data_IF_235916797962
#
_entry.id   IF_235916797962
#
_cell.length_a   1.000
_cell.length_b   1.000
_cell.length_c   1.000
_cell.angle_alpha   90.00
_cell.angle_beta   90.00
_cell.angle_gamma   90.00
#
_symmetry.space_group_name_H-M   'P 1'
#
loop_
_entity.id
_entity.type
_entity.pdbx_description
1 polymer ?
#
# COMPACT_ATOMS: atom_id res chain seq x y z
N UNK A 1 -18.98 -16.88 24.76
CA UNK A 1 -18.26 -17.23 23.79
C UNK A 1 -18.83 -17.15 22.38
N UNK A 2 -19.96 -16.85 21.76
CA UNK A 2 -20.76 -16.61 20.12
C UNK A 2 -20.31 -14.70 19.42
N UNK A 3 -19.79 -14.41 20.80
CA UNK A 3 -19.68 -13.24 20.06
C UNK A 3 -17.90 -12.69 19.28
N UNK A 4 -16.81 -13.86 20.23
CA UNK A 4 -15.27 -13.84 20.00
C UNK A 4 -15.58 -14.73 18.59
N UNK A 5 -16.01 -15.45 17.84
CA UNK A 5 -16.33 -16.36 16.89
C UNK A 5 -17.22 -14.92 15.46
N UNK A 6 -18.02 -14.27 15.93
CA UNK A 6 -18.10 -13.43 15.05
C UNK A 6 -17.15 -12.13 14.84
N UNK A 7 -16.46 -11.95 15.91
CA UNK A 7 -15.21 -10.87 15.84
C UNK A 7 -14.39 -11.35 15.05
N UNK A 8 -13.49 -12.37 14.91
CA UNK A 8 -12.81 -13.68 14.46
C UNK A 8 -13.19 -13.71 12.56
N UNK A 9 -14.33 -13.96 12.46
CA UNK A 9 -14.91 -13.96 11.36
C UNK A 9 -14.95 -12.88 10.59
N UNK A 10 -15.39 -11.15 11.12
CA UNK A 10 -15.41 -9.99 11.19
C UNK A 10 -13.85 -9.82 10.87
N UNK A 11 -12.70 -9.64 11.23
CA UNK A 11 -11.72 -9.63 11.13
C UNK A 11 -11.54 -10.31 10.04
N UNK A 12 -11.36 -11.61 9.76
CA UNK A 12 -11.16 -12.85 8.54
C UNK A 12 -12.11 -11.89 7.35
N UNK A 13 -13.03 -11.57 7.59
CA UNK A 13 -13.39 -10.84 5.86
C UNK A 13 -13.10 -9.60 6.06
N UNK A 14 -12.96 -8.80 6.84
CA UNK A 14 -12.55 -7.39 7.13
C UNK A 14 -11.25 -7.11 6.28
N UNK A 15 -10.00 -8.69 6.30
CA UNK A 15 -8.96 -8.66 5.61
C UNK A 15 -9.16 -9.50 3.97
N UNK A 16 -9.79 -9.73 4.07
CA UNK A 16 -10.13 -9.80 2.46
C UNK A 16 -10.50 -8.75 1.69
N UNK A 17 -9.69 -8.73 0.74
CA UNK A 17 -9.34 -7.86 -0.94
C UNK A 17 -10.58 -7.77 -1.13
N UNK A 18 -11.61 -8.60 -1.23
CA UNK A 18 -12.80 -8.56 -2.15
C UNK A 18 -14.01 -8.19 -1.39
N UNK A 19 -14.19 -8.34 0.27
CA UNK A 19 -15.11 -8.34 0.94
C UNK A 19 -15.85 -6.84 0.54
N UNK A 20 -15.45 -5.59 0.88
CA UNK A 20 -15.80 -4.40 0.72
C UNK A 20 -16.33 -4.28 -0.76
N UNK A 21 -15.76 -4.58 -2.01
CA UNK A 21 -16.53 -4.57 -3.30
C UNK A 21 -17.68 -5.49 -3.36
N UNK A 22 -17.95 -6.51 -2.93
CA UNK A 22 -18.60 -7.78 -3.02
C UNK A 22 -19.66 -7.16 -2.36
N UNK A 23 -19.82 -7.05 -1.02
CA UNK A 23 -20.56 -5.69 -0.62
C UNK A 23 -21.12 -4.50 -1.37
N UNK A 24 -20.48 -3.47 -1.71
CA UNK A 24 -20.56 -2.18 -3.03
C UNK A 24 -21.52 -2.82 -3.70
N UNK A 25 -20.93 -3.93 -4.36
CA UNK A 25 -21.93 -4.42 -6.15
C UNK A 25 -23.36 -5.10 -5.39
N UNK A 26 -23.24 -5.84 -4.32
CA UNK A 26 -24.67 -6.17 -3.71
C UNK A 26 -25.41 -5.23 -3.36
N UNK A 27 -25.18 -3.63 -2.78
CA UNK A 27 -25.45 -2.58 -2.67
C UNK A 27 -26.13 -1.95 -3.67
N UNK A 28 -25.62 -1.76 -5.06
CA UNK A 28 -25.68 -1.56 -6.52
C UNK A 28 -26.52 -2.39 -7.18
N UNK A 29 -26.82 -3.75 -6.93
CA UNK A 29 -28.04 -4.45 -7.63
C UNK A 29 -29.28 -4.19 -6.46
N UNK A 30 -29.04 -4.04 -5.14
CA UNK A 30 -30.64 -3.77 -4.56
C UNK A 30 -30.82 -1.97 -4.97
N UNK A 31 -29.37 -1.74 -4.86
CA UNK A 31 -30.76 -0.12 -5.79
C UNK A 31 -31.19 -0.14 -7.09
N UNK A 32 -30.63 -0.86 -8.23
CA UNK A 32 -31.12 -0.93 -8.98
C UNK A 32 -32.44 -1.56 -9.07
N UNK A 33 -32.76 -2.44 -8.36
CA UNK A 33 -34.08 -3.26 -8.39
C UNK A 33 -35.11 -2.13 -7.94
N UNK A 34 -34.43 -1.22 -6.65
CA UNK A 34 -35.35 0.01 -5.92
C UNK A 34 -36.41 1.00 -6.77
N UNK A 35 -34.86 1.36 -7.93
CA UNK A 35 -35.08 2.57 -9.06
C UNK A 35 -35.98 2.04 -9.83
N UNK A 36 -35.48 0.62 -10.14
CA UNK A 36 -36.32 0.41 -11.36
C UNK A 36 -37.92 0.06 -10.36
N UNK A 37 -38.26 -0.37 -9.90
CA UNK A 37 -39.36 -0.78 -9.02
C UNK A 37 -40.34 0.35 -8.76
N UNK A 38 -39.76 1.76 -7.88
CA UNK A 38 -39.95 2.91 -8.13
C UNK A 38 -40.48 3.54 -9.59
N UNK A 39 -39.91 3.49 -10.46
CA UNK A 39 -40.31 3.93 -11.66
C UNK A 39 -41.11 3.07 -12.36
N UNK A 40 -41.12 1.95 -11.95
CA UNK A 40 -42.60 0.83 -12.53
C UNK A 40 -43.98 1.37 -12.10
N UNK A 41 -43.85 1.78 -10.01
CA UNK A 41 -45.04 1.87 -9.45
C UNK A 41 -45.55 2.76 -9.72
N UNK A 42 -44.77 4.05 -9.83
CA UNK A 42 -44.87 5.61 -10.06
C UNK A 42 -45.64 5.97 -11.78
N UNK A 43 -46.41 6.38 -12.03
CA UNK A 43 -47.15 7.14 -13.46
C UNK A 43 -46.10 8.38 -12.89
N UNK A 44 -44.86 8.60 -13.68
CA UNK A 44 -44.06 9.52 -13.55
C UNK A 44 -44.33 11.34 -13.60
N UNK A 45 -45.20 11.50 -12.18
CA UNK A 45 -45.74 12.87 -12.70
C UNK A 45 -44.47 13.62 -11.00
N UNK A 46 -43.27 12.78 -10.05
CA UNK A 46 -42.29 13.59 -9.70
C UNK A 46 -41.10 13.76 -10.70
N UNK A 47 -40.73 13.13 -11.52
CA UNK A 47 -39.93 13.49 -12.20
C UNK A 47 -40.11 14.81 -13.50
N UNK A 48 -41.22 15.12 -13.60
CA UNK A 48 -41.15 15.83 -14.79
C UNK A 48 -40.48 17.09 -15.44
N UNK A 49 -40.28 17.45 -13.64
CA UNK A 49 -39.14 19.16 -13.57
C UNK A 49 -37.70 18.14 -14.15
N UNK A 50 -37.32 17.58 -14.53
CA UNK A 50 -35.88 16.94 -14.75
C UNK A 50 -35.96 16.77 -16.27
N UNK A 51 -36.45 18.04 -16.89
CA UNK A 51 -36.57 17.60 -18.63
C UNK A 51 -35.53 17.26 -19.72
N UNK A 52 -34.48 17.12 -18.69
CA UNK A 52 -32.92 16.41 -19.32
C UNK A 52 -33.21 15.00 -19.69
N UNK A 53 -33.65 14.32 -18.16
CA UNK A 53 -33.34 12.56 -18.97
C UNK A 53 -35.19 12.06 -19.47
N UNK A 54 -35.98 12.62 -19.80
CA UNK A 54 -37.16 12.53 -20.45
C UNK A 54 -36.93 12.50 -21.63
N UNK A 55 -36.03 13.71 -22.44
CA UNK A 55 -35.62 13.84 -23.45
C UNK A 55 -34.88 12.77 -24.30
N UNK A 56 -34.12 12.17 -23.63
CA UNK A 56 -32.88 11.35 -24.03
C UNK A 56 -33.75 9.86 -24.63
N UNK A 57 -34.86 9.61 -24.54
CA UNK A 57 -36.03 8.57 -24.66
C UNK A 57 -35.18 7.17 -24.36
N UNK A 58 -35.78 5.71 -25.19
CA UNK A 58 -35.32 4.82 -24.81
C UNK A 58 -33.90 4.48 -25.58
N UNK A 59 -33.73 4.57 -26.92
CA UNK A 59 -32.15 4.40 -27.62
C UNK A 59 -30.78 5.42 -26.88
N UNK A 60 -31.34 6.71 -26.44
CA UNK A 60 -30.10 7.40 -26.13
C UNK A 60 -30.12 6.78 -24.30
N UNK A 61 -30.83 6.40 -23.78
CA UNK A 61 -31.12 5.81 -22.25
C UNK A 61 -30.06 4.66 -22.50
N UNK A 62 -30.24 3.81 -23.34
CA UNK A 62 -29.47 2.10 -23.79
C UNK A 62 -27.50 2.85 -23.93
N UNK A 63 -27.85 3.88 -24.65
CA UNK A 63 -26.44 4.17 -25.25
C UNK A 63 -25.80 4.41 -24.45
N UNK A 64 -25.97 5.72 -23.44
CA UNK A 64 -25.35 6.59 -22.04
C UNK A 64 -25.35 5.22 -21.36
N UNK A 65 -26.12 4.54 -21.02
CA UNK A 65 -26.23 2.96 -19.91
C UNK A 65 -25.08 2.43 -20.24
N UNK A 66 -24.88 2.00 -21.58
CA UNK A 66 -23.83 0.92 -22.69
C UNK A 66 -22.36 1.27 -22.27
N UNK A 67 -22.58 3.08 -23.09
CA UNK A 67 -21.25 3.89 -22.35
C UNK A 67 -20.58 3.76 -21.43
N UNK A 68 -21.49 4.27 -19.92
CA UNK A 68 -21.02 3.92 -18.90
C UNK A 68 -20.44 2.68 -18.19
N UNK A 69 -21.71 1.34 -18.88
CA UNK A 69 -20.87 0.20 -18.39
C UNK A 69 -19.26 -0.20 -18.84
N UNK A 70 -19.53 -0.26 -20.31
CA UNK A 70 -18.38 -0.31 -20.80
C UNK A 70 -16.74 0.46 -20.47
N UNK A 71 -17.18 1.91 -20.25
CA UNK A 71 -16.35 2.83 -19.66
C UNK A 71 -15.77 2.30 -17.90
N UNK A 72 -16.77 1.99 -17.20
CA UNK A 72 -16.41 1.34 -15.84
C UNK A 72 -15.56 0.10 -16.11
N UNK A 73 -15.96 -0.92 -16.70
CA UNK A 73 -14.89 -2.46 -16.66
C UNK A 73 -14.02 -2.10 -17.50
N UNK A 74 -13.79 -0.95 -18.01
CA UNK A 74 -12.16 -0.86 -18.54
C UNK A 74 -11.46 -0.18 -17.47
N UNK A 75 -11.83 1.03 -16.86
CA UNK A 75 -11.49 1.84 -15.39
C UNK A 75 -11.02 0.78 -14.27
N UNK A 76 -12.04 0.03 -14.22
CA UNK A 76 -11.73 -1.25 -13.21
C UNK A 76 -10.58 -2.08 -13.84
N UNK A 77 -10.44 -2.76 -14.57
CA UNK A 77 -9.47 -3.55 -15.39
C UNK A 77 -7.91 -2.55 -15.33
N UNK A 78 -8.26 -1.11 -15.77
CA UNK A 78 -6.77 -0.44 -15.37
C UNK A 78 -6.34 -0.20 -13.60
N UNK A 79 -7.11 -0.18 -13.21
CA UNK A 79 -7.30 0.06 -11.97
C UNK A 79 -6.87 -1.43 -11.18
N UNK A 80 -7.47 -2.36 -11.74
CA UNK A 80 -6.89 -3.70 -10.89
C UNK A 80 -5.01 -3.81 -11.46
N UNK A 81 -4.85 -3.80 -12.42
CA UNK A 81 -3.43 -3.91 -13.48
C UNK A 81 -2.52 -2.84 -12.50
N UNK A 82 -2.85 -1.31 -12.61
CA UNK A 82 -2.01 -0.77 -11.50
C UNK A 82 -1.59 -1.26 -10.35
N UNK A 83 -2.61 -1.64 -9.24
CA UNK A 83 -2.87 -2.27 -8.06
C UNK A 83 -1.71 -3.84 -8.40
N UNK A 84 -2.03 -4.47 -9.31
CA UNK A 84 -0.80 -5.52 -9.73
C UNK A 84 0.58 -5.28 -9.59
N UNK A 85 0.82 -3.96 -10.43
CA UNK A 85 1.91 -3.71 -10.91
C UNK A 85 2.74 -3.03 -9.18
N UNK A 86 2.08 -2.13 -8.42
CA UNK A 86 2.26 -1.49 -7.14
C UNK A 86 2.78 -2.67 -6.21
N UNK A 87 1.85 -3.96 -6.35
CA UNK A 87 1.82 -4.97 -5.47
C UNK A 87 3.08 -5.91 -5.60
N UNK A 88 3.31 -6.11 -6.77
CA UNK A 88 4.71 -6.58 -7.90
C UNK A 88 6.32 -5.94 -6.93
N UNK A 89 5.92 -4.21 -7.56
CA UNK A 89 7.32 -3.41 -6.98
C UNK A 89 7.80 -3.83 -5.09
N UNK A 90 6.47 -3.69 -5.05
CA UNK A 90 6.35 -4.18 -3.17
C UNK A 90 7.31 -5.19 -3.13
N UNK A 91 6.84 -6.16 -3.04
CA UNK A 91 7.25 -7.66 -2.68
C UNK A 91 8.43 -7.77 -3.08
N UNK A 92 9.04 -7.16 -4.28
CA UNK A 92 10.47 -7.43 -4.52
C UNK A 92 11.23 -6.40 -4.55
N UNK A 93 10.68 -5.07 -3.91
CA UNK A 93 11.78 -4.12 -2.94
C UNK A 93 11.72 -4.59 -1.15
N UNK A 94 10.55 -4.61 -1.02
CA UNK A 94 10.78 -4.09 0.95
C UNK A 94 10.16 -5.80 1.46
N UNK A 95 9.94 -7.27 0.81
CA UNK A 95 9.81 -8.16 1.65
C UNK A 95 8.32 -8.53 1.89
N UNK A 96 8.18 -10.00 2.67
CA UNK A 96 6.50 -10.07 2.43
C UNK A 96 5.42 -9.34 3.51
N UNK A 97 6.16 -8.26 4.39
CA UNK A 97 5.20 -8.15 5.31
C UNK A 97 4.33 -6.87 4.73
N UNK A 98 4.58 -5.92 3.76
CA UNK A 98 4.17 -4.82 2.99
C UNK A 98 3.45 -5.27 2.06
N UNK A 99 3.30 -6.66 1.50
CA UNK A 99 2.05 -7.29 0.48
C UNK A 99 0.88 -7.89 1.43
N UNK A 100 0.66 -7.66 2.68
CA UNK A 100 -0.61 -7.80 3.73
C UNK A 100 -1.06 -6.09 4.25
N UNK A 101 -0.20 -5.32 4.23
CA UNK A 101 -0.61 -3.61 4.57
C UNK A 101 -1.80 -3.41 2.76
N UNK A 102 -1.00 -3.71 1.68
CA UNK A 102 -1.47 -3.52 0.35
C UNK A 102 -2.59 -3.80 0.16
N UNK A 103 -3.28 -5.37 0.70
CA UNK A 103 -4.37 -6.11 0.36
C UNK A 103 -5.18 -5.56 1.75
N UNK A 104 -5.15 -4.92 2.44
CA UNK A 104 -5.90 -4.24 3.20
C UNK A 104 -5.63 -2.73 3.48
N UNK A 105 -5.55 -2.17 1.85
CA UNK A 105 -5.76 -1.31 1.56
C UNK A 105 -7.24 -0.77 1.30
N UNK A 106 -8.03 -0.20 2.13
CA UNK A 106 -9.52 0.37 1.89
C UNK A 106 -9.36 1.01 0.82
N UNK A 107 -8.81 2.16 0.46
CA UNK A 107 -8.89 3.34 -0.54
C UNK A 107 -8.67 2.59 -1.93
N UNK A 108 -8.55 1.25 -2.52
CA UNK A 108 -8.24 0.35 -3.20
C UNK A 108 -9.78 -0.70 -4.24
N UNK A 109 -9.98 -0.83 -2.33
CA UNK A 109 -11.58 -1.56 -2.61
C UNK A 109 -12.59 -0.95 -2.87
N UNK A 110 -12.58 0.45 -2.11
CA UNK A 110 -13.70 1.20 -2.17
C UNK A 110 -13.46 1.63 -3.82
N UNK A 111 -12.40 1.93 -4.54
CA UNK A 111 -12.38 2.04 -6.25
C UNK A 111 -12.71 0.90 -6.97
N UNK A 112 -11.83 -0.06 -6.62
CA UNK A 112 -12.52 -1.29 -7.31
C UNK A 112 -14.02 -1.46 -7.32
N UNK A 113 -14.36 -1.67 -6.20
CA UNK A 113 -15.78 -1.49 -5.51
C UNK A 113 -16.65 -0.77 -6.05
N UNK A 114 -16.27 0.63 -6.73
CA UNK A 114 -17.13 1.64 -6.89
C UNK A 114 -17.75 1.92 -8.78
N UNK A 115 -16.11 1.13 -9.06
CA UNK A 115 -16.46 0.63 -10.45
C UNK A 115 -16.84 -0.26 -11.31
N UNK A 116 -16.98 -1.53 -10.86
CA UNK A 116 -17.82 -2.79 -10.61
C UNK A 116 -19.00 -2.55 -10.03
N UNK A 117 -19.24 -1.83 -8.94
CA UNK A 117 -20.93 -1.26 -8.75
C UNK A 117 -21.48 -0.67 -10.11
N UNK A 118 -21.00 0.27 -9.99
CA UNK A 118 -21.72 1.17 -11.34
C UNK A 118 -21.85 0.85 -12.69
N UNK A 119 -20.64 -0.63 -13.11
CA UNK A 119 -21.12 -1.32 -13.92
C UNK A 119 -22.00 -2.53 -13.73
N UNK A 120 -22.09 -3.20 -12.97
CA UNK A 120 -23.83 -4.19 -12.67
C UNK A 120 -24.26 -3.12 -12.74
N UNK A 121 -24.48 -2.04 -11.77
CA UNK A 121 -25.68 -1.17 -12.08
C UNK A 121 -26.62 -0.96 -13.41
N UNK A 122 -25.77 -0.38 -14.18
CA UNK A 122 -25.99 0.38 -15.82
C UNK A 122 -26.10 -0.89 -16.69
N UNK A 123 -25.97 -2.19 -15.99
CA UNK A 123 -26.15 -3.78 -16.68
C UNK A 123 -27.50 -4.03 -16.56
N UNK A 124 -28.44 -3.81 -14.90
CA UNK A 124 -29.35 -3.98 -14.49
C UNK A 124 -30.52 -3.36 -15.27
N UNK A 125 -30.20 -1.92 -14.92
CA UNK A 125 -30.62 -1.32 -16.06
C UNK A 125 -31.11 -1.45 -17.13
N UNK A 126 -29.87 -1.35 -18.08
CA UNK A 126 -29.76 -1.61 -19.10
C UNK A 126 -30.79 -2.91 -19.82
N UNK A 127 -30.89 -4.25 -19.09
CA UNK A 127 -31.49 -5.68 -19.14
C UNK A 127 -32.87 -4.79 -18.78
N UNK A 128 -32.99 -4.04 -18.55
CA UNK A 128 -35.21 -3.79 -18.23
C UNK A 128 -35.71 -2.61 -19.20
N UNK A 129 -34.40 -2.18 -20.08
CA UNK A 129 -35.06 -1.43 -20.68
C UNK A 129 -34.84 -2.15 -22.11
N UNK A 130 -34.09 -3.40 -22.40
CA UNK A 130 -33.89 -4.11 -23.79
C UNK A 130 -35.30 -5.80 -23.08
N UNK A 131 -35.48 -5.95 -21.49
CA UNK A 131 -36.52 -6.97 -21.80
C UNK A 131 -38.13 -6.68 -21.55
N UNK A 132 -38.40 -5.50 -22.01
CA UNK A 132 -39.94 -5.43 -22.45
C UNK A 132 -39.93 -5.21 -23.88
N UNK A 133 -40.57 -6.31 -24.68
CA UNK A 133 -40.44 -6.01 -25.83
C UNK A 133 -41.97 -5.56 -26.22
N UNK A 134 -42.70 -5.60 -25.31
CA UNK A 134 -44.58 -5.54 -25.94
C UNK A 134 -44.72 -3.91 -25.47
N UNK A 135 -43.88 -2.98 -24.17
CA UNK A 135 -43.89 -1.58 -24.23
C UNK A 135 -42.36 -0.87 -23.99
N UNK A 136 -42.50 0.01 -24.71
CA UNK A 136 -40.84 1.09 -24.88
C UNK A 136 -41.13 1.44 -23.46
N UNK A 137 -40.44 0.77 -22.25
CA UNK A 137 -40.56 1.52 -20.76
C UNK A 137 -39.18 2.18 -20.47
N UNK A 138 -38.65 3.28 -20.07
CA UNK A 138 -37.56 3.65 -19.84
C UNK A 138 -37.44 3.82 -17.99
N UNK A 139 -37.09 3.20 -17.28
CA UNK A 139 -36.98 4.08 -16.39
C UNK A 139 -36.18 5.14 -15.85
N UNK A 140 -36.65 6.30 -16.07
CA UNK A 140 -35.92 7.19 -15.99
C UNK A 140 -35.29 7.91 -14.66
N UNK A 141 -35.75 7.38 -13.67
CA UNK A 141 -35.08 7.54 -12.18
C UNK A 141 -33.59 6.56 -12.13
N UNK A 142 -33.74 5.73 -12.67
CA UNK A 142 -33.07 4.53 -12.62
C UNK A 142 -31.33 4.96 -13.69
N UNK A 143 -31.95 5.30 -14.96
CA UNK A 143 -31.15 5.95 -15.54
C UNK A 143 -30.48 7.35 -15.00
N UNK A 144 -31.42 8.24 -14.52
CA UNK A 144 -30.66 9.31 -13.82
C UNK A 144 -29.58 8.90 -12.64
N UNK A 145 -29.89 7.99 -11.99
CA UNK A 145 -29.26 7.81 -10.88
C UNK A 145 -27.96 6.98 -11.73
N UNK A 146 -27.96 6.10 -12.45
CA UNK A 146 -26.84 5.40 -13.20
C UNK A 146 -25.94 6.61 -13.73
N UNK A 147 -26.15 7.63 -14.04
CA UNK A 147 -25.66 8.77 -14.64
C UNK A 147 -25.02 9.48 -13.45
N UNK A 148 -25.37 9.46 -12.35
CA UNK A 148 -25.01 10.19 -10.85
C UNK A 148 -23.73 9.17 -10.61
N UNK A 149 -23.96 7.99 -10.29
CA UNK A 149 -23.05 7.40 -10.37
C UNK A 149 -21.60 7.07 -11.43
N UNK A 150 -21.71 7.45 -12.17
CA UNK A 150 -20.44 7.80 -13.10
C UNK A 150 -20.16 9.23 -12.89
N UNK A 151 -20.99 10.13 -12.74
CA UNK A 151 -20.18 11.10 -11.96
C UNK A 151 -19.45 11.00 -10.97
N UNK A 152 -19.79 10.08 -9.86
CA UNK A 152 -19.31 9.90 -8.83
C UNK A 152 -18.36 9.31 -9.10
N UNK A 153 -18.12 8.31 -10.08
CA UNK A 153 -16.92 7.34 -10.48
C UNK A 153 -15.53 8.19 -10.75
N UNK A 154 -16.13 9.25 -11.58
CA UNK A 154 -15.15 9.71 -12.00
C UNK A 154 -13.66 11.19 -10.86
N UNK A 155 -14.93 11.14 -9.89
CA UNK A 155 -13.90 12.06 -8.80
C UNK A 155 -13.24 10.30 -7.61
N UNK A 156 -14.04 9.19 -7.85
CA UNK A 156 -12.97 7.98 -7.26
C UNK A 156 -12.05 7.90 -8.31
N UNK A 157 -12.22 7.83 -9.42
CA UNK A 157 -11.16 7.85 -10.55
C UNK A 157 -9.52 8.77 -10.15
N UNK A 158 -10.12 10.30 -9.87
CA UNK A 158 -9.15 11.62 -9.57
C UNK A 158 -8.27 10.69 -8.34
N UNK A 159 -8.88 10.17 -6.94
CA UNK A 159 -8.90 9.96 -5.66
C UNK A 159 -8.02 9.03 -6.00
N UNK A 160 -7.73 7.86 -6.72
CA UNK A 160 -7.46 6.81 -6.95
C UNK A 160 -6.08 7.06 -8.05
N UNK A 161 -6.19 7.82 -8.59
CA UNK A 161 -4.94 8.23 -9.79
C UNK A 161 -3.48 8.99 -8.23
N UNK A 162 -4.27 10.46 -7.46
CA UNK A 162 -3.77 10.56 -6.46
C UNK A 162 -2.65 9.91 -5.56
N UNK A 163 -3.70 8.89 -4.99
CA UNK A 163 -3.79 7.96 -4.05
C UNK A 163 -2.44 6.79 -4.56
N UNK A 164 -2.79 5.85 -5.28
CA UNK A 164 -1.90 5.62 -6.40
C UNK A 164 -0.27 6.51 -6.08
N UNK A 165 -0.23 7.48 -7.11
CA UNK A 165 1.09 8.17 -6.92
C UNK A 165 1.37 8.32 -5.94
N UNK A 166 0.88 8.87 -4.93
CA UNK A 166 1.25 9.05 -3.14
C UNK A 166 2.30 8.03 -2.77
N UNK A 167 1.68 6.77 -2.67
CA UNK A 167 1.73 5.62 -2.11
C UNK A 167 3.14 5.60 -2.93
N UNK A 168 3.68 5.49 -4.14
CA UNK A 168 4.39 5.28 -4.90
C UNK A 168 5.90 6.15 -4.20
N UNK A 169 5.67 7.42 -4.22
CA UNK A 169 6.45 8.34 -3.63
C UNK A 169 6.73 8.21 -2.42
N UNK A 170 6.15 7.39 -1.36
CA UNK A 170 6.16 7.36 0.15
C UNK A 170 7.56 6.12 0.15
N UNK A 171 6.96 4.75 -0.37
CA UNK A 171 7.68 3.94 -0.43
C UNK A 171 9.39 4.26 -0.83
N UNK A 172 9.26 5.03 -2.04
CA UNK A 172 10.64 5.69 -2.98
C UNK A 172 11.60 6.03 -1.37
N UNK A 173 10.84 7.13 -0.66
CA UNK A 173 11.58 7.68 0.24
C UNK A 173 11.76 7.33 1.67
N UNK A 174 10.98 6.22 1.83
CA UNK A 174 11.24 5.26 3.20
C UNK A 174 12.34 4.19 2.84
N UNK A 175 12.74 3.72 1.70
CA UNK A 175 14.06 3.12 0.72
C UNK A 175 15.12 4.16 0.96
N UNK A 176 15.33 5.52 0.80
CA UNK A 176 16.08 6.16 0.91
C UNK A 176 16.88 6.81 2.05
N UNK A 177 16.11 7.05 3.02
CA UNK A 177 15.93 7.15 4.09
C UNK A 177 16.77 6.00 5.20
N UNK A 178 16.15 4.65 4.62
CA UNK A 178 17.08 3.47 5.45
C UNK A 178 18.31 3.26 4.95
N UNK A 179 18.04 3.76 3.71
CA UNK A 179 19.73 3.66 2.95
C UNK A 179 20.94 4.80 3.44
N UNK A 180 20.44 5.45 4.06
CA UNK A 180 20.51 6.81 4.99
C UNK A 180 21.34 6.27 6.63
N UNK A 181 19.88 5.75 6.76
CA UNK A 181 20.53 5.62 8.44
C UNK A 181 21.31 4.06 8.49
N UNK A 182 21.21 3.26 7.35
CA UNK A 182 22.34 2.48 7.32
C UNK A 182 23.73 2.58 7.47
N UNK A 183 23.87 3.53 6.45
CA UNK A 183 25.07 4.67 6.31
C UNK A 183 25.94 5.45 7.51
N UNK A 184 24.53 5.86 8.22
CA UNK A 184 25.06 6.24 9.45
C UNK A 184 25.73 5.87 10.75
N UNK A 185 24.77 4.52 10.52
CA UNK A 185 24.73 3.56 11.31
C UNK A 185 27.04 3.02 10.96
N UNK A 186 27.16 2.62 10.08
CA UNK A 186 28.15 2.05 9.80
C UNK A 186 29.40 3.07 9.90
N UNK A 187 28.75 4.54 9.65
CA UNK A 187 30.01 5.42 10.02
C UNK A 187 30.49 5.42 11.08
N UNK A 188 29.09 5.63 12.20
CA UNK A 188 28.87 5.97 13.36
C UNK A 188 29.72 4.58 14.71
N UNK A 189 29.47 3.37 14.12
CA UNK A 189 29.66 2.26 14.60
C UNK A 189 30.38 1.05 13.75
N UNK A 190 31.67 1.63 12.98
CA UNK A 190 32.15 0.63 12.27
C UNK A 190 32.58 -0.33 13.29
N UNK A 191 32.35 -2.08 12.27
CA UNK A 191 32.85 -3.32 13.09
C UNK A 191 34.28 -3.21 13.66
N UNK A 192 34.88 -2.79 12.32
CA UNK A 192 36.38 -2.44 12.37
C UNK A 192 37.57 -1.25 12.37
N UNK A 193 38.12 -0.81 13.32
CA UNK A 193 38.89 0.38 13.60
C UNK A 193 40.57 -0.30 12.59
N UNK A 194 39.73 0.88 11.54
CA UNK A 194 41.06 0.80 10.41
C UNK A 194 41.23 -0.18 9.06
N UNK A 195 41.68 0.15 8.25
CA UNK A 195 41.93 -1.18 7.05
C UNK A 195 42.98 -1.90 7.31
N UNK A 196 42.43 -2.91 8.26
CA UNK A 196 43.79 -4.28 7.81
C UNK A 196 43.71 -4.65 6.03
N UNK A 197 45.33 -4.58 5.96
CA UNK A 197 45.29 -5.34 4.50
C UNK A 197 45.09 -6.67 4.27
N UNK A 198 45.01 -7.26 5.41
CA UNK A 198 44.58 -8.46 4.98
C UNK A 198 42.99 -9.20 4.33
N UNK A 199 42.28 -8.03 3.89
CA UNK A 199 40.88 -8.17 3.42
C UNK A 199 40.63 -10.07 2.18
N UNK A 200 42.36 -10.20 1.74
CA UNK A 200 42.57 -11.57 0.81
C UNK A 200 42.21 -12.68 1.58
N UNK A 201 42.21 -13.03 3.09
CA UNK A 201 41.48 -14.19 3.75
C UNK A 201 40.24 -14.29 4.08
N UNK A 202 39.73 -15.35 3.29
CA UNK A 202 37.87 -15.67 3.56
C UNK A 202 37.88 -16.05 5.16
N UNK A 203 37.14 -15.53 5.76
CA UNK A 203 36.20 -16.16 6.96
C UNK A 203 36.90 -17.30 7.70
N UNK A 204 35.99 -17.06 8.55
CA UNK A 204 35.56 -18.05 9.40
C UNK A 204 36.55 -18.75 10.56
N UNK A 205 37.24 -18.20 11.35
CA UNK A 205 37.32 -18.57 12.40
C UNK A 205 37.87 -17.64 13.63
N UNK A 206 36.90 -17.36 14.71
CA UNK A 206 37.31 -16.49 15.96
C UNK A 206 38.57 -16.22 16.65
N UNK A 207 38.88 -17.71 16.54
CA UNK A 207 40.54 -18.06 17.00
C UNK A 207 41.57 -16.77 16.21
N UNK A 208 41.48 -16.65 15.15
CA UNK A 208 42.63 -15.84 14.42
C UNK A 208 43.01 -14.28 14.40
N UNK A 209 41.90 -13.54 15.34
CA UNK A 209 42.23 -12.68 15.67
C UNK A 209 43.31 -12.10 16.72
N UNK A 210 43.52 -13.66 17.46
CA UNK A 210 44.42 -13.81 18.64
C UNK A 210 46.03 -13.58 18.10
N UNK A 211 46.00 -13.69 17.04
CA UNK A 211 47.53 -13.72 16.02
C UNK A 211 48.26 -13.00 16.13
N UNK A 212 47.57 -12.31 16.33
CA UNK A 212 48.45 -10.50 16.05
C UNK A 212 48.81 -9.70 17.49
N UNK A 213 48.12 -10.07 18.36
CA UNK A 213 48.57 -10.03 19.59
C UNK A 213 49.46 -10.29 20.31
N UNK A 214 50.68 -10.02 20.64
CA UNK A 214 52.07 -10.60 21.32
C UNK A 214 51.60 -11.57 22.37
N UNK A 215 51.88 -12.99 23.02
CA UNK A 215 51.27 -13.60 24.08
C UNK A 215 51.90 -12.98 25.41
N UNK A 216 52.74 -11.98 25.34
CA UNK A 216 53.50 -11.29 26.42
C UNK A 216 52.74 -9.47 26.74
N UNK A 217 51.38 -9.45 25.98
CA UNK A 217 50.27 -8.28 25.93
C UNK A 217 50.32 -7.78 27.28
N UNK A 218 49.29 -8.88 27.98
CA UNK A 218 48.94 -8.88 29.28
C UNK A 218 49.87 -8.04 30.40
N UNK A 219 51.04 -8.67 30.15
CA UNK A 219 52.26 -8.46 31.11
C UNK A 219 52.90 -7.51 31.26
N UNK A 220 52.89 -6.74 29.98
CA UNK A 220 53.61 -5.43 29.18
C UNK A 220 53.01 -4.42 29.07
N UNK A 221 51.71 -4.46 29.03
CA UNK A 221 50.57 -3.46 28.73
C UNK A 221 50.47 -2.79 30.16
N UNK A 222 50.30 -1.37 29.49
CA UNK A 222 49.86 -0.45 30.88
C UNK A 222 48.14 -0.07 31.20
N UNK A 223 47.14 -0.94 31.73
CA UNK A 223 45.90 -0.71 32.21
C UNK A 223 45.95 1.40 32.06
N UNK A 224 44.69 1.74 30.95
CA UNK A 224 44.29 3.04 31.29
C UNK A 224 43.15 2.82 31.98
N UNK A 225 42.77 3.48 33.23
CA UNK A 225 41.14 2.87 34.17
C UNK A 225 40.91 4.71 33.58
N UNK A 226 39.25 4.53 33.96
CA UNK A 226 38.44 5.94 34.21
C UNK A 226 38.70 6.59 35.44
N UNK A 227 38.72 7.33 35.10
CA UNK A 227 38.94 8.34 36.65
C UNK A 227 37.66 9.02 37.01
N UNK A 228 36.74 8.38 36.74
CA UNK A 228 35.14 8.62 37.07
C UNK A 228 34.30 7.57 36.43
N UNK A 229 32.90 6.82 37.57
CA UNK A 229 32.28 6.26 37.12
C UNK A 229 30.93 6.76 35.98
N UNK A 230 30.97 5.87 35.25
CA UNK A 230 29.50 6.58 33.89
C UNK A 230 30.04 5.27 32.86
N UNK A 231 29.23 5.45 31.63
CA UNK A 231 28.96 4.99 30.59
C UNK A 231 29.65 5.56 29.71
N UNK A 232 30.76 4.94 28.50
CA UNK A 232 31.27 5.29 27.59
C UNK A 232 30.24 5.58 26.57
N UNK A 233 30.19 7.04 25.77
CA UNK A 233 29.51 7.55 25.07
C UNK A 233 30.08 7.68 23.64
N UNK A 234 31.29 7.52 23.45
CA UNK A 234 32.02 7.42 22.16
C UNK A 234 33.25 6.99 22.30
N UNK A 235 34.02 6.62 21.57
CA UNK A 235 35.41 6.40 21.11
C UNK A 235 35.79 6.95 19.81
N UNK A 236 37.00 7.88 19.44
CA UNK A 236 37.29 8.33 18.81
C UNK A 236 38.45 7.20 17.79
N UNK A 237 38.13 6.94 17.16
CA UNK A 237 38.56 5.74 16.53
C UNK A 237 40.10 6.44 15.93
N UNK A 238 39.58 7.56 14.81
CA UNK A 238 40.64 8.27 14.29
C UNK A 238 41.94 8.76 15.28
N UNK A 239 41.96 8.95 16.07
CA UNK A 239 42.71 9.57 16.47
C UNK A 239 43.31 8.79 18.11
N UNK A 240 42.28 7.12 17.73
CA UNK A 240 43.35 6.65 18.60
C UNK A 240 44.38 5.46 17.91
N UNK A 241 44.15 5.35 16.51
CA UNK A 241 44.74 5.37 15.33
C UNK A 241 46.13 6.07 14.96
N UNK A 242 45.73 7.28 15.24
CA UNK A 242 47.05 8.03 14.79
C UNK A 242 48.12 8.19 16.16
N UNK A 243 47.48 8.24 17.17
CA UNK A 243 48.39 7.79 18.79
C UNK A 243 49.00 6.41 18.72
N UNK A 244 48.40 5.43 18.01
CA UNK A 244 49.03 3.96 18.07
C UNK A 244 50.14 3.82 16.74
N UNK A 245 49.78 4.84 15.52
CA UNK A 245 50.52 4.49 14.61
C UNK A 245 51.84 5.30 14.74
N UNK A 246 51.64 6.84 15.28
CA UNK A 246 52.70 7.75 15.90
C UNK A 246 53.73 7.23 16.51
N UNK A 247 53.03 6.46 17.63
CA UNK A 247 53.90 5.72 18.69
C UNK A 247 54.05 4.37 18.43
N UNK A 248 54.17 3.38 17.67
CA UNK A 248 54.29 2.31 17.29
C UNK A 248 53.40 1.16 18.42
N UNK A 249 52.33 1.50 18.93
CA UNK A 249 51.66 0.55 20.65
C UNK A 249 50.78 -0.18 19.68
N UNK A 250 50.54 -0.87 20.44
CA UNK A 250 49.31 -1.92 20.33
C UNK A 250 48.04 -1.30 21.24
N UNK A 251 46.83 -1.62 20.90
CA UNK A 251 46.00 -0.53 21.77
C UNK A 251 44.71 -1.67 21.56
N UNK A 252 44.71 -1.88 22.84
CA UNK A 252 42.92 -2.94 23.25
C UNK A 252 42.26 -2.26 23.62
N UNK A 253 40.83 -2.44 23.32
CA UNK A 253 39.78 -1.41 23.87
C UNK A 253 39.18 -2.55 24.22
N UNK A 254 38.99 -2.80 25.71
CA UNK A 254 38.24 -3.62 26.36
C UNK A 254 36.86 -3.54 26.28
N UNK A 255 36.12 -2.16 26.27
CA UNK A 255 35.00 -1.97 26.36
C UNK A 255 34.54 -0.98 24.93
N UNK A 256 33.31 -0.96 24.60
CA UNK A 256 32.71 0.00 23.88
C UNK A 256 31.62 0.68 24.08
N UNK A 257 31.30 1.91 23.30
CA UNK A 257 30.01 2.52 23.86
C UNK A 257 28.83 1.77 24.13
N UNK A 258 28.43 2.20 24.37
CA UNK A 258 27.20 1.93 25.59
C UNK A 258 27.03 1.05 26.37
#
# INVERSE_FOLDING_TARGET
MKNRKLSNLWESLNSSFWFVPSVMVFLALALSFVTIGIDQNQKTALIGELGWAYTLGPSGSRAILSAIASSMMSVATTAFSITIVALQLASSQFGPRLLRNFMQDRGNQIVLGTFISTFVYSLMVLRTINGLEKHEFVPHLAVTCGIGLAIASIGVLIYFIHHSASSIQVDHVIKLVGIELDNAIDRLFPETIGTSKAKNKQQDNPSEISADIPANFDRDARPVSAMNGGYIQSINNHELMQIASEHNLLLQIQQRPG
#
